data_IF_039728877778
#
_entry.id   IF_039728877778
#
_cell.length_a   1.000
_cell.length_b   1.000
_cell.length_c   1.000
_cell.angle_alpha   90.00
_cell.angle_beta   90.00
_cell.angle_gamma   90.00
#
_symmetry.space_group_name_H-M   'P 1'
#
loop_
_entity.id
_entity.type
_entity.pdbx_description
1 polymer ?
#
# COMPACT_ATOMS: atom_id res chain seq x y z
N UNK A 1 70.00 20.79 -1.69
CA UNK A 1 68.64 20.94 -2.28
C UNK A 1 67.60 19.88 -1.84
N UNK A 2 66.55 20.17 -0.41
CA UNK A 2 65.69 19.31 -0.11
C UNK A 2 64.66 19.41 -0.80
N UNK A 3 64.19 18.06 -1.29
CA UNK A 3 63.26 18.12 -1.59
C UNK A 3 62.23 17.79 -0.49
N UNK A 4 61.04 18.78 -0.39
CA UNK A 4 59.60 18.71 0.20
C UNK A 4 58.88 18.00 -0.42
N UNK A 5 58.81 16.84 -0.13
CA UNK A 5 57.45 15.73 -0.60
C UNK A 5 56.04 16.59 -0.04
N UNK A 6 55.05 16.66 -0.43
CA UNK A 6 53.86 17.18 -0.37
C UNK A 6 53.14 16.05 -0.71
N UNK A 7 52.78 15.57 0.98
CA UNK A 7 51.92 14.50 0.81
C UNK A 7 50.41 14.84 1.01
N UNK A 8 49.78 14.93 -0.27
CA UNK A 8 47.98 15.21 -0.61
C UNK A 8 47.36 14.32 -0.07
N UNK A 9 46.75 14.39 1.19
CA UNK A 9 45.59 13.87 1.88
C UNK A 9 44.31 13.55 1.12
N UNK A 10 44.18 12.68 0.16
CA UNK A 10 42.87 12.60 -0.43
C UNK A 10 41.85 12.23 0.86
N UNK A 11 40.76 13.30 1.26
CA UNK A 11 40.07 13.48 1.93
C UNK A 11 38.92 12.82 1.27
N UNK A 12 38.28 11.42 0.67
CA UNK A 12 37.63 10.53 0.70
C UNK A 12 36.11 11.12 1.36
N UNK A 13 35.13 11.49 0.56
CA UNK A 13 34.01 11.70 1.61
C UNK A 13 33.26 10.14 2.01
N UNK A 14 33.30 10.26 3.37
CA UNK A 14 32.66 8.81 3.39
C UNK A 14 31.05 9.20 3.41
N UNK A 15 30.50 9.10 2.25
CA UNK A 15 28.69 9.03 2.41
C UNK A 15 28.16 7.73 3.19
N UNK A 16 28.41 8.48 4.64
CA UNK A 16 27.25 8.05 5.19
C UNK A 16 26.38 7.92 4.61
N UNK A 17 25.76 6.42 4.22
CA UNK A 17 24.54 6.33 3.34
C UNK A 17 23.17 6.32 4.74
N UNK A 18 22.60 7.28 4.89
CA UNK A 18 21.95 7.90 5.76
C UNK A 18 20.18 7.07 5.02
N UNK A 19 20.53 6.05 5.89
CA UNK A 19 19.32 4.93 5.18
C UNK A 19 17.62 6.12 4.96
N UNK A 20 17.27 5.67 3.80
CA UNK A 20 16.76 6.86 3.19
C UNK A 20 15.20 6.69 3.95
N UNK A 21 14.63 7.88 4.82
CA UNK A 21 13.44 7.46 5.07
C UNK A 21 12.44 8.56 4.80
N UNK A 22 11.01 8.37 4.84
CA UNK A 22 9.73 9.31 4.78
C UNK A 22 9.10 8.62 6.09
N UNK A 23 9.08 10.20 6.25
CA UNK A 23 7.42 10.40 7.29
C UNK A 23 6.27 9.62 6.89
N UNK A 24 5.53 9.34 7.95
CA UNK A 24 4.17 8.99 7.44
C UNK A 24 3.33 9.65 7.73
N UNK A 25 2.23 9.85 6.76
CA UNK A 25 1.35 10.74 7.80
C UNK A 25 -0.37 9.66 7.57
N UNK A 26 -0.80 9.80 8.70
CA UNK A 26 -2.23 9.42 8.65
C UNK A 26 -3.57 10.62 8.15
N UNK A 27 -4.39 10.45 6.83
CA UNK A 27 -5.14 11.09 6.89
C UNK A 27 -6.28 9.69 6.63
N UNK A 28 -7.76 9.96 7.24
CA UNK A 28 -8.72 9.30 7.02
C UNK A 28 -8.50 7.89 7.14
N UNK A 29 -7.48 7.12 7.63
CA UNK A 29 -7.25 5.89 8.16
C UNK A 29 -6.52 5.09 7.01
N UNK A 30 -6.37 6.19 6.04
CA UNK A 30 -4.43 5.71 5.26
C UNK A 30 -3.09 5.84 5.48
N UNK A 31 -2.49 5.68 4.89
CA UNK A 31 -1.06 6.11 5.47
C UNK A 31 -0.33 7.04 3.53
N UNK A 32 0.10 7.85 4.22
CA UNK A 32 0.80 8.51 3.03
C UNK A 32 2.11 8.94 3.64
N UNK A 33 3.16 9.36 2.40
CA UNK A 33 4.48 9.46 2.50
C UNK A 33 4.43 10.71 1.55
N UNK A 34 5.70 11.10 1.36
CA UNK A 34 5.95 12.14 0.04
C UNK A 34 6.96 11.32 -0.86
N UNK A 35 6.11 11.60 -2.18
CA UNK A 35 7.00 11.06 -3.49
C UNK A 35 7.58 12.24 -4.30
N UNK A 36 8.59 12.16 -5.60
CA UNK A 36 8.77 13.05 -5.87
C UNK A 36 8.68 12.04 -7.58
N UNK A 37 7.06 12.72 -8.30
CA UNK A 37 7.03 12.55 -9.87
C UNK A 37 7.35 13.03 -10.64
N UNK A 38 8.24 12.78 -11.27
CA UNK A 38 9.02 13.28 -12.83
C UNK A 38 8.21 13.79 -14.08
N UNK A 39 7.48 15.18 -13.98
CA UNK A 39 6.69 15.74 -14.85
C UNK A 39 7.48 16.10 -16.34
N UNK A 40 7.06 16.34 -17.60
CA UNK A 40 7.58 17.17 -18.24
C UNK A 40 8.08 17.90 -18.19
N UNK A 41 7.74 18.85 -17.35
CA UNK A 41 8.18 20.63 -17.04
C UNK A 41 9.21 20.85 -15.48
N UNK A 42 8.77 19.48 -14.69
CA UNK A 42 9.54 19.36 -13.32
C UNK A 42 8.95 17.92 -12.46
N UNK A 43 9.94 18.31 -11.77
CA UNK A 43 9.76 16.83 -10.61
C UNK A 43 8.10 17.99 -9.58
N UNK A 44 7.04 17.09 -9.44
CA UNK A 44 6.28 17.48 -8.80
C UNK A 44 6.04 16.56 -7.56
N UNK A 45 5.89 17.27 -5.99
CA UNK A 45 6.01 16.34 -4.41
C UNK A 45 4.71 16.25 -4.66
N UNK A 46 4.37 14.75 -4.04
CA UNK A 46 2.89 14.66 -3.87
C UNK A 46 3.07 13.84 -2.71
N UNK A 47 1.67 14.14 -1.44
CA UNK A 47 1.55 13.09 -0.60
C UNK A 47 0.92 11.76 -1.35
N UNK A 48 1.49 10.61 -1.48
CA UNK A 48 0.81 9.38 -1.89
C UNK A 48 1.04 8.61 -1.27
N UNK A 49 -0.59 7.87 -0.96
CA UNK A 49 -0.82 6.92 -0.59
C UNK A 49 -0.40 5.24 -1.00
N UNK A 50 -0.20 5.15 0.62
CA UNK A 50 0.98 3.47 0.28
C UNK A 50 -0.02 2.97 0.24
N UNK A 51 -0.35 1.90 -0.76
CA UNK A 51 -1.43 0.54 -1.26
C UNK A 51 -1.18 -0.42 -1.58
N UNK A 52 -0.54 -1.56 -0.22
CA UNK A 52 -0.34 -2.68 -1.00
C UNK A 52 -1.54 -3.70 -1.62
N UNK A 53 -2.68 -2.99 -1.41
CA UNK A 53 -4.13 -3.49 -2.27
C UNK A 53 -4.40 -3.08 -3.64
N UNK A 54 -2.94 -2.23 -4.24
CA UNK A 54 -3.49 -1.99 -5.56
C UNK A 54 -1.97 -2.73 -5.89
N UNK A 55 -2.39 -3.37 -7.39
CA UNK A 55 -0.80 -3.98 -8.13
C UNK A 55 0.22 -2.80 -9.15
N UNK A 56 -0.34 -1.79 -9.17
CA UNK A 56 0.64 -0.66 -10.24
C UNK A 56 0.20 0.59 -9.10
N UNK A 57 1.25 1.42 -9.60
CA UNK A 57 0.69 2.71 -8.86
C UNK A 57 -0.87 3.02 -10.01
N UNK A 58 -1.22 4.53 -9.27
CA UNK A 58 -2.21 4.92 -9.75
C UNK A 58 -2.12 6.54 -9.45
N UNK A 59 -2.43 7.03 -10.33
CA UNK A 59 -2.71 8.66 -10.41
C UNK A 59 -4.47 9.41 -11.02
N UNK A 60 -4.61 10.29 -9.76
CA UNK A 60 -5.90 10.85 -10.22
C UNK A 60 -5.77 11.43 -11.81
N UNK A 61 -6.60 11.16 -12.50
CA UNK A 61 -7.11 11.95 -13.92
C UNK A 61 -6.57 13.28 -13.88
N UNK A 62 -7.48 14.12 -13.04
CA UNK A 62 -7.65 15.63 -13.07
C UNK A 62 -5.80 16.04 -12.90
N UNK A 63 -5.68 15.14 -11.81
CA UNK A 63 -3.96 15.59 -11.35
C UNK A 63 -3.02 15.19 -12.33
N UNK A 64 -3.06 14.00 -13.02
CA UNK A 64 -2.80 13.55 -14.40
C UNK A 64 -2.08 14.55 -14.94
N UNK A 65 -3.53 14.97 -15.36
CA UNK A 65 -3.60 16.28 -16.87
C UNK A 65 -3.40 17.74 -16.51
N UNK A 66 -4.31 18.07 -15.11
CA UNK A 66 -3.90 19.52 -15.03
C UNK A 66 -2.95 19.73 -14.28
N UNK A 67 -2.25 18.91 -13.10
CA UNK A 67 -0.97 19.31 -12.27
C UNK A 67 -0.16 18.92 -12.79
N UNK A 68 0.05 17.41 -13.21
CA UNK A 68 1.37 16.83 -13.91
C UNK A 68 1.59 17.24 -15.68
N UNK A 69 0.65 17.27 -15.94
CA UNK A 69 1.07 17.61 -17.60
C UNK A 69 0.60 16.52 -18.71
N UNK A 70 0.34 15.27 -18.25
CA UNK A 70 0.79 13.95 -18.72
C UNK A 70 -0.66 13.74 -19.62
N UNK A 71 0.03 13.77 -20.77
CA UNK A 71 -1.23 13.24 -22.14
C UNK A 71 -1.33 12.17 -21.84
N UNK A 72 -2.49 11.61 -22.03
CA UNK A 72 -3.41 10.28 -21.76
C UNK A 72 -3.35 9.85 -23.64
N UNK A 73 -3.08 8.34 -23.67
CA UNK A 73 -3.22 7.53 -24.58
C UNK A 73 -4.80 7.46 -24.92
N UNK A 74 -5.46 6.72 -26.16
CA UNK A 74 -6.46 6.64 -26.39
C UNK A 74 -6.79 5.03 -26.26
N UNK A 75 -5.58 3.87 -25.39
CA UNK A 75 -5.66 2.84 -25.22
C UNK A 75 -6.56 3.08 -23.47
N UNK A 76 -7.25 1.81 -23.51
CA UNK A 76 -8.16 1.50 -21.90
C UNK A 76 -7.62 0.69 -21.89
N UNK A 77 -7.68 0.10 -20.29
CA UNK A 77 -7.57 -1.15 -19.93
C UNK A 77 -8.48 -1.17 -18.52
N UNK A 78 -9.22 -2.30 -18.99
CA UNK A 78 -9.86 -3.11 -17.55
C UNK A 78 -9.17 -3.59 -16.82
N UNK A 79 -9.47 -3.05 -15.61
CA UNK A 79 -8.94 -3.90 -14.53
C UNK A 79 -9.96 -4.07 -13.23
N UNK A 80 -9.62 -5.16 -12.47
CA UNK A 80 -10.69 -5.65 -11.58
C UNK A 80 -10.13 -4.55 -10.04
N UNK A 81 -11.49 -4.01 -9.57
CA UNK A 81 -11.90 -3.08 -8.11
C UNK A 81 -11.98 -4.42 -7.38
N UNK A 82 -11.42 -3.84 -6.04
CA UNK A 82 -11.87 -4.68 -4.82
C UNK A 82 -13.27 -5.08 -4.56
N UNK A 83 -14.24 -4.73 -5.01
CA UNK A 83 -15.86 -5.55 -4.98
C UNK A 83 -15.58 -6.28 -6.05
N UNK A 84 -15.05 -6.54 -7.02
CA UNK A 84 -14.84 -7.90 -7.94
C UNK A 84 -15.30 -6.64 -9.45
N UNK A 85 -15.56 -5.36 -9.53
CA UNK A 85 -16.10 -5.11 -10.56
C UNK A 85 -15.25 -4.33 -11.27
N UNK A 86 -15.40 -4.49 -12.97
CA UNK A 86 -14.52 -4.43 -13.64
C UNK A 86 -14.90 -2.61 -13.99
N UNK A 87 -13.20 -1.59 -13.67
CA UNK A 87 -13.28 -0.62 -13.98
C UNK A 87 -12.35 -0.35 -15.06
N UNK A 88 -12.63 0.99 -15.75
CA UNK A 88 -12.07 0.88 -17.03
C UNK A 88 -10.96 2.11 -16.41
N UNK A 89 -9.52 1.99 -17.26
CA UNK A 89 -8.46 2.89 -16.68
C UNK A 89 -7.53 3.55 -17.54
N UNK A 90 -6.85 4.39 -17.91
CA UNK A 90 -5.89 4.22 -18.66
C UNK A 90 -4.72 4.77 -18.37
N UNK A 91 -3.71 3.49 -19.36
CA UNK A 91 -2.30 2.89 -18.97
C UNK A 91 -1.56 4.34 -19.08
N UNK A 92 -0.25 4.46 -18.34
CA UNK A 92 0.96 5.32 -18.65
C UNK A 92 1.98 4.69 -18.25
N UNK A 93 2.70 5.60 -18.49
CA UNK A 93 4.25 4.97 -17.80
C UNK A 93 5.10 6.40 -17.51
N UNK A 94 5.13 6.71 -16.20
CA UNK A 94 6.06 7.65 -15.38
C UNK A 94 7.47 7.76 -15.95
N UNK A 95 8.17 8.43 -16.57
CA UNK A 95 9.67 8.71 -16.44
C UNK A 95 10.76 8.30 -15.05
N UNK A 96 9.80 8.63 -14.28
CA UNK A 96 10.33 8.09 -12.55
C UNK A 96 9.38 8.73 -11.51
N UNK A 97 9.93 8.22 -10.46
CA UNK A 97 9.23 8.08 -9.12
C UNK A 97 10.40 8.17 -8.55
N UNK A 98 10.61 9.24 -7.12
CA UNK A 98 11.30 9.10 -6.13
C UNK A 98 10.52 8.81 -5.10
N UNK A 99 10.98 8.05 -4.24
CA UNK A 99 10.74 7.60 -2.92
C UNK A 99 11.64 7.11 -1.85
N UNK A 100 11.55 7.62 -0.63
CA UNK A 100 12.57 7.14 0.03
C UNK A 100 13.96 7.31 -0.42
N UNK A 101 14.33 7.91 -0.73
CA UNK A 101 15.57 8.10 -1.33
C UNK A 101 16.16 7.53 -2.33
N UNK A 102 15.06 6.74 -3.14
CA UNK A 102 15.47 5.96 -4.52
C UNK A 102 14.73 6.66 -5.71
N UNK A 103 15.27 6.21 -6.54
CA UNK A 103 14.05 6.62 -7.74
C UNK A 103 14.34 5.67 -9.04
N UNK A 104 13.19 5.28 -8.95
CA UNK A 104 12.79 4.22 -9.72
C UNK A 104 12.30 4.95 -11.10
N UNK A 105 12.42 4.47 -12.31
CA UNK A 105 12.59 4.66 -13.68
C UNK A 105 11.62 4.12 -14.09
N UNK A 106 10.50 3.96 -15.67
CA UNK A 106 9.66 4.14 -16.23
C UNK A 106 8.30 2.88 -15.08
N UNK A 107 8.16 4.13 -14.60
CA UNK A 107 6.79 3.41 -13.97
C UNK A 107 5.61 3.10 -14.28
N UNK A 108 5.42 2.32 -14.37
CA UNK A 108 3.71 1.70 -15.07
C UNK A 108 2.66 1.92 -13.61
N UNK A 109 2.40 3.09 -14.52
CA UNK A 109 0.69 3.46 -13.54
C UNK A 109 -0.84 3.12 -14.28
N UNK A 110 -1.74 3.88 -14.00
CA UNK A 110 -2.88 3.53 -14.31
C UNK A 110 -3.44 5.19 -14.02
N UNK A 111 -4.02 5.30 -14.92
CA UNK A 111 -5.22 6.54 -14.34
C UNK A 111 -6.43 6.40 -13.92
N UNK A 112 -6.43 7.04 -13.10
CA UNK A 112 -7.92 6.32 -12.59
C UNK A 112 -8.72 8.01 -12.35
N UNK A 113 -10.23 7.95 -12.60
CA UNK A 113 -10.85 9.17 -11.80
C UNK A 113 -11.16 9.06 -10.83
N UNK A 114 -10.41 9.44 -9.88
CA UNK A 114 -10.17 8.88 -8.43
C UNK A 114 -11.21 10.01 -7.73
N UNK A 115 -11.26 11.12 -7.89
CA UNK A 115 -11.91 12.25 -7.40
C UNK A 115 -12.99 12.44 -7.37
N UNK A 116 -14.09 11.17 -8.92
CA UNK A 116 -15.22 11.00 -9.04
C UNK A 116 -16.01 10.15 -8.29
N UNK A 117 -14.65 9.31 -7.80
CA UNK A 117 -15.48 8.44 -6.71
C UNK A 117 -15.22 8.69 -5.33
N UNK A 118 -14.15 9.07 -4.78
CA UNK A 118 -13.85 9.15 -3.92
C UNK A 118 -14.03 10.84 -3.14
N UNK A 119 -14.15 11.56 -3.67
CA UNK A 119 -14.15 12.95 -3.41
C UNK A 119 -13.24 13.83 -2.58
N UNK A 120 -13.47 14.11 -1.22
CA UNK A 120 -12.46 14.88 -0.34
C UNK A 120 -11.20 13.53 0.02
N UNK A 121 -11.66 12.59 -0.48
CA UNK A 121 -10.84 11.49 0.59
C UNK A 121 -9.55 10.87 -0.82
N UNK A 122 -10.01 11.65 -1.87
CA UNK A 122 -8.41 11.61 -2.88
C UNK A 122 -7.56 11.45 -3.16
N UNK A 123 -6.61 10.63 -2.87
CA UNK A 123 -5.09 10.28 -3.30
C UNK A 123 -5.37 10.83 -4.57
N UNK A 124 -3.93 12.09 -4.60
CA UNK A 124 -3.46 12.37 -6.17
C UNK A 124 -2.88 11.38 -6.77
N UNK A 125 -2.10 10.83 -5.87
CA UNK A 125 -0.96 9.52 -6.17
C UNK A 125 -1.09 8.22 -4.92
N UNK A 126 -1.06 7.09 -6.11
CA UNK A 126 -0.95 5.71 -5.15
C UNK A 126 0.15 4.98 -5.13
N UNK A 127 0.84 4.70 -4.50
CA UNK A 127 2.08 3.87 -4.61
C UNK A 127 1.72 2.81 -4.15
N UNK A 128 1.66 1.64 -5.44
CA UNK A 128 1.62 0.26 -5.56
C UNK A 128 2.42 -0.68 -5.51
N UNK A 129 2.29 -2.17 -5.56
CA UNK A 129 2.85 -2.82 -5.16
C UNK A 129 4.01 -3.30 -6.24
N UNK A 130 4.10 -2.78 -7.61
CA UNK A 130 5.39 -2.17 -8.27
C UNK A 130 6.18 -1.69 -8.28
N UNK A 131 5.69 -0.71 -7.13
CA UNK A 131 7.24 -0.06 -6.31
C UNK A 131 7.44 -0.96 -5.20
N UNK A 132 6.60 -1.10 -4.01
CA UNK A 132 6.99 -1.79 -2.93
C UNK A 132 7.80 -2.89 -3.41
N UNK A 133 7.43 -4.05 -4.32
CA UNK A 133 8.56 -5.77 -4.35
C UNK A 133 9.51 -5.13 -4.47
N UNK A 134 9.99 -3.98 -5.21
CA UNK A 134 10.81 -3.96 -5.87
C UNK A 134 12.60 -3.44 -4.48
N UNK A 135 12.01 -3.24 -3.44
CA UNK A 135 13.17 -3.48 -2.30
C UNK A 135 12.48 -3.64 -1.07
N UNK A 136 13.34 -3.84 -0.09
CA UNK A 136 12.28 -4.32 1.43
C UNK A 136 11.89 -3.24 2.50
N UNK A 137 11.25 -3.06 3.31
CA UNK A 137 10.48 -1.70 3.79
C UNK A 137 10.62 -2.03 4.96
N UNK A 138 11.05 -0.83 6.05
CA UNK A 138 10.51 -1.19 7.92
C UNK A 138 9.37 0.01 8.06
N UNK A 139 8.09 -0.63 8.33
CA UNK A 139 7.35 0.71 8.39
C UNK A 139 7.26 0.47 9.46
N UNK A 140 7.37 2.01 10.57
CA UNK A 140 6.81 2.03 11.81
C UNK A 140 6.01 2.99 12.43
N UNK A 141 5.08 2.37 12.44
CA UNK A 141 3.33 2.79 12.60
C UNK A 141 3.43 3.79 13.91
N UNK A 142 4.06 3.81 15.39
CA UNK A 142 4.55 4.35 15.90
C UNK A 142 4.72 5.61 16.02
N UNK A 143 6.24 5.42 15.45
CA UNK A 143 6.55 6.68 15.29
C UNK A 143 6.41 7.38 13.81
N UNK A 144 5.77 7.19 12.71
CA UNK A 144 4.70 6.96 12.15
C UNK A 144 6.06 7.46 10.77
N UNK A 145 6.90 6.21 10.46
CA UNK A 145 8.07 6.29 9.57
C UNK A 145 7.82 5.48 8.90
N UNK A 146 8.60 5.28 7.24
CA UNK A 146 8.66 4.55 7.10
C UNK A 146 10.47 4.72 6.01
N UNK A 147 11.27 3.12 6.26
CA UNK A 147 12.27 2.93 5.23
C UNK A 147 12.78 1.89 4.55
N UNK A 148 13.40 2.18 3.71
CA UNK A 148 14.22 1.78 2.56
C UNK A 148 15.02 0.60 3.34
N UNK A 149 14.96 -0.18 2.35
CA UNK A 149 16.25 -1.44 3.15
C UNK A 149 16.74 -0.58 3.99
N UNK A 150 16.23 -0.94 5.22
CA UNK A 150 17.04 -0.74 6.59
C UNK A 150 18.11 -1.34 7.28
N UNK A 151 19.10 -1.53 7.59
CA UNK A 151 19.86 -2.34 8.32
C UNK A 151 20.25 -2.36 9.48
N UNK A 152 19.48 -1.61 10.56
CA UNK A 152 19.61 -1.71 12.13
C UNK A 152 18.69 -3.35 12.10
N UNK A 153 19.33 -4.13 12.59
CA UNK A 153 19.09 -5.61 12.71
C UNK A 153 18.03 -5.26 14.18
N UNK A 154 16.73 -5.89 14.37
CA UNK A 154 15.53 -5.60 15.18
C UNK A 154 15.32 -7.02 15.41
N UNK A 155 15.41 -7.51 16.71
CA UNK A 155 14.51 -8.84 16.68
C UNK A 155 12.94 -9.46 16.87
N UNK A 156 13.03 -9.73 15.77
CA UNK A 156 11.53 -9.97 15.41
C UNK A 156 10.88 -10.94 16.31
N UNK A 157 9.39 -10.28 16.88
CA UNK A 157 8.33 -10.88 17.64
C UNK A 157 7.84 -11.80 16.93
N UNK A 158 7.03 -11.96 15.49
CA UNK A 158 6.89 -13.02 15.22
C UNK A 158 6.79 -12.70 13.11
N UNK A 159 6.77 -13.52 12.55
CA UNK A 159 6.05 -13.27 10.88
C UNK A 159 5.31 -14.18 10.55
N UNK A 160 4.50 -13.25 9.63
CA UNK A 160 3.23 -13.85 8.95
C UNK A 160 3.74 -14.23 7.55
N UNK A 161 3.83 -15.22 6.61
CA UNK A 161 4.03 -15.66 5.34
C UNK A 161 2.79 -15.81 4.64
N UNK A 162 3.49 -15.13 3.31
CA UNK A 162 2.13 -15.24 2.23
C UNK A 162 2.66 -16.32 0.91
N UNK A 163 1.75 -16.54 0.34
CA UNK A 163 2.13 -17.49 -0.88
C UNK A 163 1.62 -16.63 -1.80
N UNK A 164 2.27 -16.74 -3.19
CA UNK A 164 2.17 -16.15 -4.21
C UNK A 164 0.81 -16.88 -4.95
N UNK A 165 -0.03 -15.84 -5.25
CA UNK A 165 -0.87 -16.20 -6.27
C UNK A 165 -1.18 -16.09 -7.67
N UNK A 166 -0.55 -16.97 -8.14
CA UNK A 166 -0.11 -17.28 -9.70
C UNK A 166 -1.73 -17.83 -9.91
N UNK A 167 -2.94 -18.90 -9.21
CA UNK A 167 -3.52 -19.29 -9.22
C UNK A 167 -5.01 -18.83 -9.38
N UNK A 168 -4.93 -17.48 -8.71
CA UNK A 168 -6.45 -16.87 -8.41
C UNK A 168 -6.34 -15.82 -9.81
N UNK A 169 -7.72 -15.89 -10.55
CA UNK A 169 -7.89 -14.86 -11.28
C UNK A 169 -8.81 -13.49 -10.71
N UNK A 170 -9.15 -13.80 -9.42
CA UNK A 170 -9.46 -12.43 -8.80
C UNK A 170 -8.69 -11.94 -7.63
N UNK A 171 -7.92 -12.19 -7.61
CA UNK A 171 -6.17 -11.20 -7.18
C UNK A 171 -4.98 -10.69 -7.84
N UNK A 172 -5.04 -9.73 -7.76
CA UNK A 172 -3.70 -9.53 -8.12
C UNK A 172 -2.17 -10.34 -8.07
N UNK A 173 -1.40 -10.47 -9.24
CA UNK A 173 -0.57 -11.44 -8.97
C UNK A 173 0.63 -10.52 -7.89
N UNK A 174 0.63 -9.35 -7.44
CA UNK A 174 1.38 -9.02 -6.80
C UNK A 174 0.68 -8.56 -5.16
N UNK A 175 0.06 -8.93 -4.84
CA UNK A 175 -1.16 -8.57 -3.68
C UNK A 175 -0.72 -9.18 -3.01
N UNK A 176 -0.57 -9.22 -1.57
CA UNK A 176 -0.10 -9.87 -0.43
C UNK A 176 -1.58 -10.96 -0.01
N UNK A 177 -1.78 -11.79 0.00
CA UNK A 177 -2.39 -12.17 0.50
C UNK A 177 -2.41 -13.57 1.46
N UNK A 178 -3.03 -13.10 3.13
CA UNK A 178 -2.62 -13.97 4.36
C UNK A 178 -4.34 -14.46 4.63
N UNK A 179 -3.67 -15.68 4.74
CA UNK A 179 -4.84 -16.70 5.74
C UNK A 179 -5.21 -16.76 6.93
N UNK A 180 -6.15 -16.33 7.77
CA UNK A 180 -6.59 -15.85 8.82
C UNK A 180 -7.76 -16.94 8.96
N UNK A 181 -8.21 -17.55 9.99
CA UNK A 181 -8.98 -17.99 10.64
C UNK A 181 -10.05 -17.06 11.74
N UNK A 182 -11.43 -17.46 11.70
CA UNK A 182 -12.17 -16.86 12.27
C UNK A 182 -13.33 -17.78 12.75
N UNK A 183 -13.29 -17.77 13.64
CA UNK A 183 -14.86 -19.04 14.54
C UNK A 183 -14.40 -20.64 13.66
N UNK A 184 -13.21 -20.59 13.83
CA UNK A 184 -12.38 -22.02 13.62
C UNK A 184 -12.54 -22.62 11.30
N UNK A 185 -12.78 -21.04 10.96
CA UNK A 185 -12.83 -21.33 9.48
C UNK A 185 -11.98 -20.52 8.62
N UNK A 186 -11.73 -20.98 8.05
CA UNK A 186 -10.11 -20.71 7.04
C UNK A 186 -10.68 -19.70 6.09
N UNK A 187 -10.08 -18.29 6.07
CA UNK A 187 -10.45 -17.48 4.93
C UNK A 187 -9.17 -16.91 4.45
N UNK A 188 -9.27 -17.10 2.79
CA UNK A 188 -8.35 -15.55 2.22
C UNK A 188 -8.57 -13.99 2.35
N UNK A 189 -7.58 -13.25 2.77
CA UNK A 189 -7.43 -12.27 2.76
C UNK A 189 -6.16 -11.18 1.97
N UNK A 190 -6.70 -10.58 1.45
CA UNK A 190 -5.51 -9.57 1.01
C UNK A 190 -5.15 -8.25 1.67
N UNK A 191 -3.61 -8.68 2.66
CA UNK A 191 -3.31 -7.09 3.33
C UNK A 191 -3.22 -6.05 2.27
N UNK A 192 -4.38 -4.99 3.00
CA UNK A 192 -4.63 -4.28 1.80
C UNK A 192 -4.52 -2.84 3.07
N UNK A 193 -3.39 -1.65 2.84
CA UNK A 193 -3.38 -0.62 3.44
C UNK A 193 -4.08 0.59 2.90
N UNK A 194 -4.30 0.33 1.58
CA UNK A 194 -5.34 1.24 0.98
C UNK A 194 -6.66 0.54 1.25
N UNK A 195 -6.97 0.13 2.14
CA UNK A 195 -8.17 0.32 3.06
C UNK A 195 -8.79 0.55 4.45
N UNK A 196 -9.72 1.34 4.93
CA UNK A 196 -10.16 1.46 6.00
C UNK A 196 -10.35 0.61 7.33
N UNK A 197 -10.98 -0.37 5.95
CA UNK A 197 -11.87 -1.31 7.21
C UNK A 197 -11.24 -2.70 6.68
N UNK A 198 -11.57 -4.06 7.61
CA UNK A 198 -11.51 -5.06 7.50
C UNK A 198 -12.83 -5.79 6.90
N UNK A 199 -12.71 -6.82 5.95
CA UNK A 199 -13.87 -7.13 5.52
C UNK A 199 -13.74 -8.60 5.36
N UNK A 200 -14.62 -9.85 5.71
CA UNK A 200 -14.69 -11.38 5.93
C UNK A 200 -15.12 -11.58 4.43
N UNK A 201 -14.59 -12.38 3.63
CA UNK A 201 -15.09 -13.54 2.72
C UNK A 201 -15.74 -13.96 2.91
N UNK A 202 -16.48 -14.41 1.85
CA UNK A 202 -18.26 -15.19 2.19
C UNK A 202 -18.22 -16.67 2.63
N UNK A 203 -16.82 -17.36 2.68
CA UNK A 203 -17.14 -18.67 2.94
C UNK A 203 -17.36 -18.60 4.57
N UNK A 204 -17.13 -17.26 5.48
CA UNK A 204 -17.12 -16.62 6.83
C UNK A 204 -18.14 -16.08 6.94
N UNK A 205 -19.36 -17.16 7.78
CA UNK A 205 -20.57 -16.18 7.78
C UNK A 205 -20.60 -15.63 9.37
N UNK A 206 -20.68 -14.19 9.82
CA UNK A 206 -20.83 -13.90 11.06
C UNK A 206 -22.05 -13.13 11.03
N UNK A 207 -22.42 -13.32 12.47
CA UNK A 207 -23.44 -12.17 12.84
C UNK A 207 -23.16 -10.50 12.85
N UNK A 208 -24.29 -9.65 12.40
CA UNK A 208 -23.48 -8.62 12.54
C UNK A 208 -24.04 -7.96 13.86
N UNK A 209 -23.18 -7.10 14.74
CA UNK A 209 -23.30 -7.01 15.93
C UNK A 209 -24.29 -5.26 16.11
N UNK A 210 -24.01 -4.62 15.11
CA UNK A 210 -24.93 -3.51 14.54
C UNK A 210 -25.06 -3.45 12.81
N UNK A 211 -26.11 -2.91 12.78
CA UNK A 211 -26.42 -2.26 11.46
C UNK A 211 -26.39 -0.71 11.52
N UNK A 212 -25.53 -0.01 10.62
CA UNK A 212 -25.22 1.74 10.94
C UNK A 212 -24.68 2.15 9.34
N UNK A 213 -25.91 3.46 9.36
CA UNK A 213 -25.00 4.09 8.07
C UNK A 213 -23.91 4.45 7.66
N UNK A 214 -22.87 4.31 6.83
CA UNK A 214 -21.79 4.85 6.54
C UNK A 214 -21.40 5.23 4.87
N UNK A 215 -20.24 6.06 4.86
CA UNK A 215 -19.95 6.07 3.65
C UNK A 215 -19.24 5.21 2.97
N UNK A 216 -19.70 5.14 2.16
CA UNK A 216 -18.57 3.87 1.26
C UNK A 216 -18.70 4.10 -0.14
N UNK A 217 -17.21 4.06 -0.75
CA UNK A 217 -16.77 3.93 -1.60
C UNK A 217 -15.62 3.10 -2.28
N UNK A 218 -15.77 2.84 -3.56
CA UNK A 218 -14.78 2.05 -3.86
C UNK A 218 -14.17 2.65 -5.11
N UNK A 219 -12.71 1.96 -6.15
CA UNK A 219 -12.81 2.30 -7.40
C UNK A 219 -14.09 2.34 -8.36
N UNK A 220 -14.94 1.64 -8.21
CA UNK A 220 -16.20 0.92 -8.97
C UNK A 220 -17.20 2.31 -8.74
N UNK A 221 -17.43 2.29 -7.37
CA UNK A 221 -18.57 2.81 -6.73
C UNK A 221 -18.39 4.15 -6.29
N UNK A 222 -19.24 5.36 -6.80
CA UNK A 222 -19.06 6.98 -5.97
C UNK A 222 -19.28 6.85 -4.62
N UNK A 223 -19.02 7.82 -3.95
CA UNK A 223 -19.07 8.01 -2.59
C UNK A 223 -20.37 7.88 -2.05
N UNK A 224 -21.16 6.95 -1.51
CA UNK A 224 -22.66 7.22 -1.38
C UNK A 224 -22.69 6.84 0.55
N UNK A 225 -23.52 7.11 1.13
CA UNK A 225 -24.48 6.74 2.04
C UNK A 225 -25.12 5.45 2.04
N UNK A 226 -24.70 4.59 2.66
CA UNK A 226 -25.50 3.14 2.63
C UNK A 226 -25.53 2.23 4.26
N UNK A 227 -26.23 1.10 4.52
CA UNK A 227 -26.32 0.96 5.52
C UNK A 227 -25.30 -0.63 5.18
N UNK A 228 -24.83 -0.23 6.62
CA UNK A 228 -23.60 -1.84 6.31
C UNK A 228 -23.75 -2.30 7.94
N UNK A 229 -23.58 -3.74 7.75
CA UNK A 229 -23.43 -4.42 8.13
C UNK A 229 -22.12 -4.47 9.20
N UNK A 230 -22.01 -4.13 10.46
CA UNK A 230 -20.31 -4.42 11.10
C UNK A 230 -20.49 -5.26 12.35
N UNK A 231 -19.42 -6.21 12.27
CA UNK A 231 -19.04 -6.89 13.34
C UNK A 231 -18.15 -6.12 14.16
N UNK A 232 -18.18 -6.45 15.45
CA UNK A 232 -17.00 -5.86 16.41
C UNK A 232 -16.74 -6.91 16.66
N UNK A 233 -15.36 -6.67 17.70
CA UNK A 233 -14.28 -6.89 18.52
C UNK A 233 -14.52 -8.97 17.81
N UNK A 234 -13.66 -9.36 17.07
CA UNK A 234 -13.79 -10.93 15.93
C UNK A 234 -12.75 -11.22 16.57
N UNK A 235 -12.10 -12.40 16.63
CA UNK A 235 -11.40 -13.02 17.18
C UNK A 235 -10.95 -13.94 15.97
N UNK A 236 -9.88 -13.10 15.71
CA UNK A 236 -8.68 -13.31 14.32
C UNK A 236 -7.36 -14.27 14.40
N UNK A 237 -7.39 -15.34 13.90
CA UNK A 237 -5.85 -16.00 14.20
C UNK A 237 -5.17 -15.74 12.88
N UNK A 238 -4.05 -15.23 12.53
CA UNK A 238 -3.28 -15.28 11.56
C UNK A 238 -1.51 -15.90 12.11
N UNK A 239 -1.52 -16.94 11.71
CA UNK A 239 -0.31 -17.65 11.52
C UNK A 239 -0.51 -18.54 13.20
N UNK A 240 0.27 -18.05 13.79
CA UNK A 240 -0.27 -18.23 15.75
C UNK A 240 -0.06 -16.98 16.42
N UNK A 241 -0.62 -15.82 15.56
CA UNK A 241 -0.87 -14.75 16.56
C UNK A 241 -2.64 -14.39 17.08
N UNK A 242 -2.94 -14.41 17.90
CA UNK A 242 -4.50 -13.94 18.21
C UNK A 242 -4.59 -12.55 17.98
N UNK A 243 -5.88 -12.04 17.30
CA UNK A 243 -6.00 -10.48 17.38
C UNK A 243 -7.39 -10.26 17.21
N UNK A 244 -7.90 -9.39 17.74
CA UNK A 244 -9.52 -9.01 18.31
C UNK A 244 -9.51 -7.83 17.30
N UNK A 245 -10.40 -7.80 16.02
CA UNK A 245 -10.73 -7.17 14.61
C UNK A 245 -11.90 -6.74 14.63
N UNK A 246 -12.70 -5.37 14.43
CA UNK A 246 -13.45 -5.00 13.75
C UNK A 246 -13.75 -5.24 12.06
N UNK A 247 -14.70 -6.01 11.68
CA UNK A 247 -15.23 -6.15 10.24
C UNK A 247 -16.62 -5.64 9.88
N UNK A 248 -16.40 -5.14 8.29
CA UNK A 248 -17.76 -4.84 7.77
C UNK A 248 -18.16 -5.88 6.51
N UNK A 249 -19.36 -6.69 6.67
CA UNK A 249 -20.18 -7.54 5.82
C UNK A 249 -20.50 -6.82 4.37
N UNK A 250 -19.57 -7.83 3.47
CA UNK A 250 -20.04 -7.07 2.56
C UNK A 250 -19.87 -8.99 1.15
N UNK A 251 -20.23 -8.87 0.14
CA UNK A 251 -20.28 -9.99 -0.33
C UNK A 251 -19.02 -9.91 -1.37
N UNK A 252 -17.70 -10.91 -1.33
CA UNK A 252 -16.40 -11.01 -1.57
C UNK A 252 -16.04 -12.02 -1.45
N UNK A 253 -15.78 -12.37 -2.38
CA UNK A 253 -14.73 -13.81 -2.05
C UNK A 253 -13.33 -14.20 -1.60
N UNK A 254 -12.71 -12.77 -1.27
CA UNK A 254 -11.64 -12.61 -1.06
C UNK A 254 -12.13 -11.50 0.57
N UNK A 255 -11.30 -11.69 1.62
CA UNK A 255 -11.68 -10.57 2.78
C UNK A 255 -10.65 -9.85 2.46
N UNK A 256 -10.39 -8.83 3.27
CA UNK A 256 -9.25 -7.51 3.52
C UNK A 256 -9.02 -7.70 4.81
N UNK A 257 -7.79 -7.69 5.10
CA UNK A 257 -6.84 -6.96 5.99
C UNK A 257 -6.37 -5.57 6.15
N UNK A 258 -6.70 -4.84 6.66
CA UNK A 258 -6.37 -3.27 6.85
C UNK A 258 -5.08 -3.28 7.96
N UNK A 259 -4.66 -1.91 8.25
CA UNK A 259 -3.20 -2.20 8.76
C UNK A 259 -3.96 -2.63 10.44
N UNK A 260 -5.10 -2.43 10.93
CA UNK A 260 -5.47 -2.40 12.17
C UNK A 260 -4.93 -3.65 13.36
N UNK A 261 -4.41 -4.36 12.87
CA UNK A 261 -3.71 -5.58 13.13
C UNK A 261 -2.11 -5.47 13.71
N UNK A 262 -1.21 -4.73 13.08
CA UNK A 262 -0.28 -4.07 12.94
C UNK A 262 -0.58 -2.86 13.93
N UNK A 263 -1.38 -2.26 14.36
CA UNK A 263 -1.56 -0.80 15.02
C UNK A 263 -0.58 -0.76 15.96
N UNK A 264 0.33 0.50 16.09
CA UNK A 264 1.32 0.74 16.64
C UNK A 264 2.66 0.12 16.77
N UNK A 265 2.63 -0.78 15.67
CA UNK A 265 3.95 -1.57 15.75
C UNK A 265 4.42 -1.17 14.79
N UNK A 266 6.02 -2.05 14.97
CA UNK A 266 6.91 -1.61 13.48
C UNK A 266 6.89 -2.89 12.81
N UNK A 267 7.58 -3.14 11.82
CA UNK A 267 7.30 -4.22 10.68
C UNK A 267 7.95 -4.00 9.61
N UNK A 268 8.65 -5.40 9.30
CA UNK A 268 9.07 -5.51 8.26
C UNK A 268 8.69 -6.33 6.47
N UNK A 269 8.30 -5.43 5.80
CA UNK A 269 7.26 -6.07 4.62
C UNK A 269 8.67 -6.13 3.25
N UNK A 270 8.40 -7.96 3.38
CA UNK A 270 9.69 -8.49 2.60
C UNK A 270 9.27 -9.31 1.56
N UNK A 271 8.79 -8.31 0.07
CA UNK A 271 8.42 -9.55 -1.17
C UNK A 271 9.05 -10.55 -1.84
N UNK A 272 10.25 -10.22 -1.84
CA UNK A 272 11.33 -11.42 -2.17
C UNK A 272 10.80 -12.65 -1.07
N UNK A 273 11.13 -12.33 -0.01
CA UNK A 273 10.86 -13.81 1.19
C UNK A 273 9.38 -13.88 1.33
N UNK A 274 8.22 -12.84 1.15
CA UNK A 274 6.88 -13.13 1.23
C UNK A 274 6.80 -13.34 2.60
N UNK A 275 7.40 -12.22 3.19
CA UNK A 275 7.07 -12.18 4.92
C UNK A 275 6.71 -11.24 5.17
N UNK A 276 5.68 -10.40 6.21
CA UNK A 276 5.39 -9.26 7.20
C UNK A 276 6.56 -9.49 8.35
N UNK A 277 7.02 -8.96 8.99
CA UNK A 277 7.79 -9.65 10.07
C UNK A 277 7.83 -8.81 11.14
N UNK A 278 7.09 -8.59 12.38
CA UNK A 278 6.95 -7.35 12.83
C UNK A 278 7.82 -7.57 13.88
N UNK A 279 8.15 -6.40 14.41
CA UNK A 279 9.47 -5.78 15.50
C UNK A 279 9.22 -5.96 16.79
N UNK A 280 10.26 -6.48 17.74
CA UNK A 280 10.23 -5.93 19.01
C UNK A 280 10.86 -4.69 19.23
#
# INVERSE_FOLDING_TARGET
MKQRALHLLLLLPFAIGVAAQSKLYNQYGFIYADATLSTPNKGMTVQAMIDTGCSLCMIDSTYAVDSCKIRLGATEKSVLSADNERVRTKPVTLDSISFCGKTYRNVACLVFNIAEKLQQYTPQFIIGANILKQDLWLFNLKDMLVRRNPTEKRAPDYTLKWKNHRHYADVGRDLITLHAEINGIRGRFVFDTGSRNNYVPNNIKLEPTREVEREVASASRKLSKQMVKECENVAVILGKQHFVLDFRLFDRSVGTLNLSFLKDRSFLLDYNKRTITVLR
#
